data_IF_901554765836
#
_entry.id   IF_901554765836
#
_cell.length_a   1.000
_cell.length_b   1.000
_cell.length_c   1.000
_cell.angle_alpha   90.00
_cell.angle_beta   90.00
_cell.angle_gamma   90.00
#
_symmetry.space_group_name_H-M   'P 1'
#
loop_
_entity.id
_entity.type
_entity.pdbx_description
1 polymer ?
#
# COMPACT_ATOMS: atom_id res chain seq x y z
N UNK A 1 31.47 -9.11 51.70
CA UNK A 1 30.04 -8.44 51.47
C UNK A 1 28.97 -9.60 51.27
N UNK A 2 27.99 -9.91 52.37
CA UNK A 2 26.69 -10.30 51.57
C UNK A 2 25.97 -9.95 50.70
N UNK A 3 26.06 -10.71 49.84
CA UNK A 3 24.89 -10.27 48.65
C UNK A 3 23.45 -10.05 49.38
N UNK A 4 22.80 -9.23 49.22
CA UNK A 4 21.25 -8.81 49.84
C UNK A 4 20.89 -9.03 48.60
N UNK A 5 19.44 -9.58 48.28
CA UNK A 5 18.77 -9.72 47.30
C UNK A 5 17.53 -8.89 47.59
N UNK A 6 17.92 -7.99 46.52
CA UNK A 6 17.04 -6.77 46.37
C UNK A 6 15.57 -7.32 45.32
N UNK A 7 14.45 -6.68 46.22
CA UNK A 7 12.84 -7.55 45.91
C UNK A 7 12.59 -6.18 45.01
N UNK A 8 12.78 -6.07 43.67
CA UNK A 8 11.54 -4.89 43.75
C UNK A 8 9.68 -5.66 42.79
N UNK A 9 9.26 -4.80 43.17
CA UNK A 9 8.04 -5.38 42.53
C UNK A 9 8.33 -5.19 41.32
N UNK A 10 7.56 -6.36 40.21
CA UNK A 10 6.99 -5.77 39.02
C UNK A 10 5.54 -4.74 38.30
N UNK A 11 6.29 -4.50 36.99
CA UNK A 11 5.37 -3.22 36.75
C UNK A 11 6.31 -1.98 36.87
N UNK A 12 5.29 -0.97 35.85
CA UNK A 12 5.74 0.60 35.81
C UNK A 12 5.23 1.55 36.79
N UNK A 13 5.19 2.06 37.90
CA UNK A 13 4.67 2.57 38.95
C UNK A 13 4.74 4.59 38.01
N UNK A 14 3.46 5.29 37.16
CA UNK A 14 4.30 6.28 36.59
C UNK A 14 3.10 7.21 37.44
N UNK A 15 2.04 6.94 38.14
CA UNK A 15 1.09 7.95 38.40
C UNK A 15 1.79 8.65 39.91
N UNK A 16 2.88 7.78 40.78
CA UNK A 16 3.38 8.38 41.73
C UNK A 16 4.82 9.17 41.28
N UNK A 17 4.99 9.95 41.99
CA UNK A 17 6.69 10.63 42.26
C UNK A 17 7.62 9.78 42.69
N UNK A 18 9.05 9.67 41.99
CA UNK A 18 9.89 8.84 42.06
C UNK A 18 10.02 8.96 43.75
N UNK A 19 10.36 9.54 44.64
CA UNK A 19 10.55 9.03 46.08
C UNK A 19 9.47 8.02 46.64
N UNK A 20 7.70 8.16 45.61
CA UNK A 20 6.50 7.62 46.26
C UNK A 20 6.16 6.21 45.69
N UNK A 21 7.18 6.22 44.67
CA UNK A 21 7.23 4.93 43.89
C UNK A 21 8.65 4.10 45.00
N UNK A 22 8.96 4.45 45.68
CA UNK A 22 9.71 3.48 46.67
C UNK A 22 10.09 1.85 46.40
N UNK A 23 10.85 1.00 46.24
CA UNK A 23 10.45 -0.18 45.72
C UNK A 23 9.99 -0.83 44.56
N UNK A 24 9.50 0.22 43.25
CA UNK A 24 8.87 -0.21 42.60
C UNK A 24 9.97 0.44 41.17
N UNK A 25 9.60 0.07 39.77
CA UNK A 25 9.84 0.61 38.42
C UNK A 25 9.25 2.12 38.48
N UNK A 26 10.08 3.21 37.86
CA UNK A 26 9.15 3.84 37.69
C UNK A 26 9.83 4.05 36.23
N UNK A 27 10.70 4.32 35.52
CA UNK A 27 10.43 3.87 34.25
C UNK A 27 11.24 2.46 33.55
N UNK A 28 11.10 2.27 32.52
CA UNK A 28 11.35 0.96 31.78
C UNK A 28 11.50 1.11 29.88
N UNK A 29 12.54 0.42 29.44
CA UNK A 29 12.37 0.67 27.73
C UNK A 29 12.97 -0.44 27.87
N UNK A 30 11.75 -1.11 26.13
CA UNK A 30 12.47 -2.80 25.81
C UNK A 30 12.29 -3.64 27.01
N UNK A 31 11.96 -3.45 27.76
CA UNK A 31 11.98 -4.44 29.51
C UNK A 31 10.63 -5.42 29.04
N UNK A 32 9.91 -6.51 29.61
CA UNK A 32 9.03 -6.93 30.41
C UNK A 32 8.99 -7.88 31.47
N UNK A 33 8.01 -7.85 31.98
CA UNK A 33 7.94 -8.21 33.14
C UNK A 33 7.34 -9.86 33.61
N UNK A 34 8.17 -10.64 33.84
CA UNK A 34 7.86 -12.43 33.42
C UNK A 34 7.96 -12.72 34.66
N UNK A 35 7.03 -13.75 35.63
CA UNK A 35 7.43 -14.55 36.67
C UNK A 35 6.98 -13.81 37.74
N UNK A 36 7.62 -12.26 37.75
CA UNK A 36 7.75 -10.98 38.71
C UNK A 36 9.03 -10.26 38.59
N UNK A 37 9.84 -10.68 37.64
CA UNK A 37 11.40 -10.45 37.25
C UNK A 37 11.24 -9.54 35.69
N UNK A 38 11.86 -8.68 36.04
CA UNK A 38 12.49 -7.69 34.86
C UNK A 38 12.82 -8.62 33.84
N UNK A 39 12.51 -8.98 32.48
CA UNK A 39 13.03 -9.19 30.91
C UNK A 39 13.52 -8.42 30.20
N UNK A 40 14.56 -8.53 29.54
CA UNK A 40 14.80 -7.49 28.30
C UNK A 40 13.61 -8.44 27.02
N UNK A 41 13.02 -7.23 26.26
CA UNK A 41 12.54 -7.52 25.00
C UNK A 41 13.69 -7.79 24.07
N UNK A 42 13.67 -8.87 23.25
CA UNK A 42 14.09 -8.90 22.25
C UNK A 42 14.35 -7.80 21.35
N UNK A 43 15.11 -7.80 20.31
CA UNK A 43 15.15 -6.42 19.19
C UNK A 43 13.92 -6.79 17.93
N UNK A 44 13.19 -5.88 17.07
CA UNK A 44 12.67 -5.86 16.08
C UNK A 44 13.47 -6.52 14.83
N UNK A 45 13.49 -7.77 14.19
CA UNK A 45 13.76 -7.50 12.65
C UNK A 45 12.85 -7.65 11.55
N UNK A 46 13.36 -7.21 10.55
CA UNK A 46 12.66 -7.17 9.15
C UNK A 46 12.35 -8.20 8.81
N UNK A 47 10.82 -8.87 8.68
CA UNK A 47 10.71 -9.96 7.83
C UNK A 47 11.20 -10.41 6.30
N UNK A 48 11.12 -9.31 5.89
CA UNK A 48 11.19 -8.88 4.60
C UNK A 48 12.10 -7.95 4.08
N UNK A 49 13.28 -8.14 3.02
CA UNK A 49 14.12 -7.11 2.55
C UNK A 49 13.93 -5.74 2.00
N UNK A 50 12.70 -6.04 1.72
CA UNK A 50 11.97 -5.09 0.80
C UNK A 50 10.51 -4.65 1.65
N UNK A 51 10.42 -2.91 1.11
CA UNK A 51 9.14 -2.31 1.60
C UNK A 51 8.23 -2.46 0.91
N UNK A 52 6.86 -2.82 1.22
CA UNK A 52 5.25 -3.50 -0.01
C UNK A 52 4.99 -2.08 0.07
N UNK A 53 4.25 -2.06 -1.17
CA UNK A 53 3.81 -0.89 -2.03
C UNK A 53 2.89 -0.35 -0.86
N UNK A 54 2.61 0.80 -0.56
CA UNK A 54 1.49 1.21 0.43
C UNK A 54 1.47 1.16 1.59
N UNK A 55 0.08 1.54 2.53
CA UNK A 55 0.29 1.21 4.31
C UNK A 55 -0.57 -0.09 4.02
N UNK A 56 0.53 -0.88 5.47
CA UNK A 56 -0.38 -2.44 5.42
C UNK A 56 -1.75 -1.89 6.33
N UNK A 57 -2.93 -2.29 5.77
CA UNK A 57 -4.17 -1.80 7.09
C UNK A 57 -5.10 -3.18 7.04
N UNK A 58 -4.97 -4.24 6.61
CA UNK A 58 -5.28 -6.07 7.06
C UNK A 58 -4.28 -6.75 7.21
N UNK A 59 -4.20 -7.35 8.22
CA UNK A 59 -3.07 -8.54 7.79
C UNK A 59 -4.37 -9.84 8.24
N UNK A 60 -3.69 -11.29 7.52
CA UNK A 60 -3.89 -12.11 8.05
C UNK A 60 -2.92 -13.31 7.84
N UNK A 61 -3.06 -14.15 8.91
CA UNK A 61 -2.18 -15.27 9.16
C UNK A 61 -2.70 -16.53 9.43
N UNK A 62 -2.54 -17.87 8.87
CA UNK A 62 -2.86 -19.13 8.95
C UNK A 62 -2.06 -20.31 8.81
N UNK A 63 -1.69 -21.39 9.01
CA UNK A 63 -1.21 -22.49 8.27
C UNK A 63 -2.43 -23.47 7.70
N UNK A 64 -2.15 -24.19 6.48
CA UNK A 64 -2.77 -24.90 5.69
C UNK A 64 -2.60 -26.26 6.81
N UNK A 65 -3.36 -27.21 6.10
CA UNK A 65 -3.08 -29.17 6.42
C UNK A 65 -1.58 -29.85 6.94
N UNK A 66 -0.62 -29.49 5.85
CA UNK A 66 0.71 -29.61 5.73
C UNK A 66 1.45 -28.80 7.03
N UNK A 67 0.92 -27.89 6.98
CA UNK A 67 1.79 -27.00 8.37
C UNK A 67 2.94 -25.93 7.84
N UNK A 68 2.36 -25.46 6.44
CA UNK A 68 3.15 -24.48 6.18
C UNK A 68 1.72 -23.10 6.43
N UNK A 69 3.05 -21.76 6.43
CA UNK A 69 2.32 -21.03 7.29
C UNK A 69 1.90 -20.03 5.78
N UNK A 70 0.86 -19.21 5.94
CA UNK A 70 0.65 -18.28 5.03
C UNK A 70 0.81 -16.64 5.69
N UNK A 71 0.85 -15.44 5.59
CA UNK A 71 0.52 -14.45 5.41
C UNK A 71 -0.14 -13.71 4.67
N UNK A 72 -1.36 -12.79 4.80
CA UNK A 72 -1.37 -11.81 3.56
C UNK A 72 -1.82 -10.40 4.19
N UNK A 73 -1.16 -9.69 3.61
CA UNK A 73 -1.11 -8.20 3.73
C UNK A 73 -1.65 -7.65 2.62
N UNK A 74 -2.72 -6.62 2.96
CA UNK A 74 -3.57 -5.94 2.09
C UNK A 74 -3.30 -4.12 2.96
N UNK A 75 -2.82 -3.86 1.76
CA UNK A 75 -2.15 -2.37 1.45
C UNK A 75 -3.45 -1.63 0.81
N UNK A 76 -3.20 -0.13 1.32
CA UNK A 76 -4.09 0.69 0.40
C UNK A 76 -3.78 0.57 -0.84
N UNK A 77 -2.65 -0.02 -1.52
CA UNK A 77 -2.52 -0.14 -3.04
C UNK A 77 -2.34 -1.62 -3.85
N UNK A 78 -2.40 -2.76 -2.47
CA UNK A 78 -1.29 -3.76 -3.26
C UNK A 78 -2.07 -4.65 -2.29
N UNK A 79 -1.83 -6.18 -2.83
CA UNK A 79 -2.10 -7.52 -1.93
C UNK A 79 -1.03 -8.40 -1.82
N UNK A 80 -0.54 -8.67 -1.09
CA UNK A 80 0.44 -9.52 -1.10
C UNK A 80 0.64 -10.76 -0.27
N UNK A 81 1.03 -11.64 -0.68
CA UNK A 81 1.00 -13.37 0.60
C UNK A 81 2.59 -12.86 0.60
N UNK A 82 2.82 -14.02 1.70
CA UNK A 82 4.03 -14.33 2.24
C UNK A 82 3.93 -15.42 2.87
N UNK A 83 5.09 -16.32 2.47
CA UNK A 83 5.11 -17.92 2.85
C UNK A 83 6.82 -18.28 3.01
N UNK A 84 7.77 -18.93 3.88
CA UNK A 84 8.75 -20.01 3.52
C UNK A 84 9.58 -18.48 3.26
N UNK A 85 9.56 -17.32 3.86
CA UNK A 85 10.58 -16.12 4.06
C UNK A 85 10.48 -15.87 2.66
N UNK A 86 9.33 -15.84 1.95
CA UNK A 86 9.33 -15.26 0.66
C UNK A 86 7.51 -14.12 0.34
N UNK A 87 7.95 -13.45 -0.59
CA UNK A 87 6.27 -12.61 -0.70
C UNK A 87 6.48 -12.57 -2.18
N UNK A 88 5.17 -12.21 -2.10
CA UNK A 88 4.75 -12.34 -3.86
C UNK A 88 3.61 -11.04 -3.47
N UNK A 89 3.29 -10.12 -5.17
CA UNK A 89 2.40 -9.69 -5.52
C UNK A 89 0.79 -10.46 -5.39
N UNK A 90 -0.14 -10.30 -5.17
CA UNK A 90 -1.25 -11.59 -5.10
C UNK A 90 -2.32 -10.58 -5.86
N UNK A 91 -2.23 -9.07 -5.87
CA UNK A 91 -3.27 -7.33 -6.35
C UNK A 91 -3.54 -8.48 -7.99
N UNK A 92 -5.15 -8.94 -7.78
CA UNK A 92 -5.82 -8.95 -8.93
C UNK A 92 -6.06 -7.96 -9.95
N UNK A 93 -5.74 -8.68 -11.09
CA UNK A 93 -5.67 -7.93 -12.63
C UNK A 93 -7.44 -7.92 -12.63
N UNK A 94 -7.36 -6.76 -13.38
CA UNK A 94 -8.84 -6.10 -13.96
C UNK A 94 -8.91 -6.14 -15.35
N UNK A 95 -7.62 -5.67 -16.12
CA UNK A 95 -7.57 -5.75 -17.83
C UNK A 95 -6.13 -5.80 -17.98
N UNK A 96 -5.97 -6.13 -19.48
CA UNK A 96 -4.81 -5.61 -20.11
C UNK A 96 -5.11 -4.89 -21.07
N UNK A 97 -4.48 -4.01 -21.79
CA UNK A 97 -4.56 -3.25 -22.70
C UNK A 97 -3.37 -3.22 -23.91
N UNK A 98 -3.76 -2.52 -24.67
CA UNK A 98 -2.84 -2.83 -25.40
C UNK A 98 -2.18 -0.98 -26.19
N UNK A 99 -1.20 -0.97 -25.14
CA UNK A 99 -0.13 0.69 -25.34
C UNK A 99 0.25 0.67 -26.93
N UNK A 100 -0.55 1.80 -27.45
CA UNK A 100 0.00 2.12 -29.13
C UNK A 100 1.05 3.10 -29.05
N UNK A 101 1.05 3.90 -28.49
CA UNK A 101 2.39 5.12 -27.91
C UNK A 101 2.98 5.26 -26.76
N UNK A 102 4.25 5.73 -26.61
CA UNK A 102 4.55 6.64 -25.57
C UNK A 102 5.30 7.66 -26.04
N UNK A 103 4.71 8.87 -25.32
CA UNK A 103 5.21 10.40 -25.41
C UNK A 103 6.37 10.92 -24.22
N UNK A 104 7.27 11.23 -25.03
CA UNK A 104 8.38 11.50 -24.36
C UNK A 104 8.61 12.87 -23.99
N UNK A 105 9.17 14.08 -23.04
CA UNK A 105 9.30 15.36 -22.76
C UNK A 105 10.77 15.16 -22.65
N UNK A 106 12.21 16.00 -23.36
CA UNK A 106 13.12 16.38 -23.21
C UNK A 106 13.76 17.01 -21.63
N UNK A 107 14.04 16.03 -20.80
CA UNK A 107 14.84 16.48 -19.17
C UNK A 107 13.31 16.32 -18.55
N UNK A 108 12.53 15.04 -18.86
CA UNK A 108 11.38 15.01 -17.78
C UNK A 108 11.08 13.34 -18.30
N UNK A 109 10.82 13.40 -16.19
CA UNK A 109 10.59 11.84 -16.27
C UNK A 109 9.01 11.02 -16.36
N UNK A 110 8.31 12.77 -17.20
CA UNK A 110 7.35 12.13 -16.80
C UNK A 110 6.67 11.31 -18.72
N UNK A 111 6.25 10.50 -18.84
CA UNK A 111 5.73 10.03 -20.05
C UNK A 111 4.34 9.66 -19.64
N UNK A 112 3.63 10.13 -21.11
CA UNK A 112 2.58 10.24 -21.57
C UNK A 112 2.28 8.66 -22.52
N UNK A 113 1.48 7.78 -21.68
CA UNK A 113 1.04 6.97 -22.26
C UNK A 113 -0.29 7.03 -22.90
N UNK A 114 -0.28 6.09 -24.08
CA UNK A 114 -1.70 6.35 -25.29
C UNK A 114 -2.23 4.43 -25.11
N UNK A 115 -3.23 4.40 -24.50
CA UNK A 115 -3.93 3.33 -24.50
C UNK A 115 -5.38 3.44 -24.97
N UNK A 116 -6.12 3.06 -25.45
CA UNK A 116 -7.25 3.28 -26.36
C UNK A 116 -8.30 2.55 -24.80
N UNK A 117 -9.18 3.31 -23.97
CA UNK A 117 -10.32 2.95 -23.26
C UNK A 117 -10.16 2.19 -22.12
N UNK A 118 -8.72 2.54 -21.75
CA UNK A 118 -8.04 1.88 -20.13
C UNK A 118 -8.68 1.86 -19.19
N UNK A 119 -10.16 2.86 -19.34
CA UNK A 119 -10.84 3.17 -17.53
C UNK A 119 -10.11 3.06 -16.53
N UNK A 120 -8.07 3.32 -16.78
CA UNK A 120 -7.15 3.62 -15.60
C UNK A 120 -7.94 5.31 -14.80
N UNK A 121 -7.79 4.97 -13.43
CA UNK A 121 -7.97 6.47 -12.37
C UNK A 121 -6.63 6.57 -12.26
N UNK A 122 -6.44 7.72 -11.26
CA UNK A 122 -5.34 8.13 -10.87
C UNK A 122 -5.06 7.38 -9.23
N UNK A 123 -3.78 6.94 -9.47
CA UNK A 123 -3.49 6.38 -8.60
C UNK A 123 -3.75 4.24 -8.62
N UNK A 124 -4.05 4.27 -9.89
CA UNK A 124 -3.89 2.43 -10.47
C UNK A 124 -2.69 2.46 -10.50
N UNK A 125 -2.39 1.07 -9.68
CA UNK A 125 -1.37 0.09 -10.77
C UNK A 125 -1.02 -0.63 -11.53
N UNK A 126 -0.24 -0.20 -12.85
CA UNK A 126 0.09 -1.09 -14.14
C UNK A 126 0.85 -1.23 -14.46
N UNK A 127 1.35 -2.78 -14.91
CA UNK A 127 2.29 -3.55 -15.32
C UNK A 127 2.55 -3.01 -16.59
N UNK A 128 3.77 -2.84 -17.10
CA UNK A 128 3.68 -2.38 -18.64
C UNK A 128 4.97 -3.64 -19.07
N UNK A 129 4.94 -4.36 -19.77
CA UNK A 129 5.40 -5.53 -20.15
C UNK A 129 5.79 -5.36 -22.01
N UNK A 130 6.75 -6.06 -22.82
CA UNK A 130 6.88 -6.47 -24.23
C UNK A 130 6.91 -4.79 -24.65
N UNK A 131 7.72 -4.31 -24.10
CA UNK A 131 8.23 -2.87 -25.05
C UNK A 131 8.95 -2.73 -26.26
N UNK A 132 8.21 -2.19 -27.14
CA UNK A 132 8.82 -2.71 -28.66
C UNK A 132 9.99 -2.32 -28.81
N UNK A 133 10.71 -0.64 -28.42
CA UNK A 133 11.88 -0.49 -28.56
C UNK A 133 12.27 0.89 -27.48
N UNK A 134 13.48 1.33 -26.83
CA UNK A 134 13.95 2.81 -26.55
C UNK A 134 13.18 3.48 -27.37
N UNK A 135 12.79 4.65 -26.51
CA UNK A 135 12.02 5.73 -26.46
C UNK A 135 12.43 7.23 -26.17
N UNK A 136 12.93 8.49 -26.71
CA UNK A 136 13.35 9.25 -25.52
C UNK A 136 14.71 8.89 -25.01
N UNK A 137 15.47 8.51 -25.51
CA UNK A 137 16.51 7.49 -24.33
C UNK A 137 16.54 7.37 -23.23
N UNK A 138 14.97 6.73 -22.95
CA UNK A 138 14.78 5.63 -21.93
C UNK A 138 14.72 4.61 -22.61
N UNK A 139 15.46 3.20 -21.82
CA UNK A 139 15.28 2.26 -22.18
C UNK A 139 14.14 1.36 -21.92
N UNK A 140 13.95 0.05 -22.96
CA UNK A 140 13.33 -0.73 -23.11
C UNK A 140 12.81 -1.28 -21.12
N UNK A 141 14.15 -1.43 -20.61
CA UNK A 141 14.09 -1.45 -18.88
C UNK A 141 13.53 -0.25 -18.08
N UNK A 142 13.62 0.76 -18.53
CA UNK A 142 13.51 1.75 -18.14
C UNK A 142 11.30 1.95 -18.06
N UNK A 143 10.65 1.13 -18.76
CA UNK A 143 9.73 1.43 -19.53
C UNK A 143 9.35 -0.27 -18.90
N UNK A 144 9.81 -1.07 -18.50
CA UNK A 144 8.87 -2.65 -18.78
C UNK A 144 9.22 -2.84 -17.23
N UNK A 145 8.55 -1.90 -16.39
CA UNK A 145 8.31 -2.11 -14.95
C UNK A 145 6.35 -1.95 -14.61
N UNK A 146 6.66 -2.20 -13.39
CA UNK A 146 4.90 -1.73 -12.75
C UNK A 146 5.42 -0.08 -12.50
N UNK A 147 4.19 0.67 -12.44
CA UNK A 147 3.87 2.10 -12.57
C UNK A 147 2.92 2.41 -11.79
N UNK A 148 2.88 3.77 -11.11
CA UNK A 148 1.39 4.55 -10.44
C UNK A 148 1.17 5.20 -11.53
N UNK A 149 0.05 5.13 -11.73
CA UNK A 149 -0.82 6.38 -12.93
C UNK A 149 -0.94 7.62 -11.90
N UNK A 150 -0.21 8.80 -12.59
CA UNK A 150 -0.22 9.90 -11.80
C UNK A 150 -1.16 10.93 -12.40
N UNK A 151 -1.52 10.70 -13.24
CA UNK A 151 -2.71 11.65 -13.98
C UNK A 151 -3.75 10.96 -15.44
N UNK A 152 -4.80 11.11 -15.46
CA UNK A 152 -5.44 10.87 -16.30
C UNK A 152 -6.00 11.77 -17.37
N UNK A 153 -5.53 12.50 -18.49
CA UNK A 153 -5.67 13.31 -19.25
C UNK A 153 -7.00 12.90 -20.26
N UNK A 154 -6.95 12.17 -20.83
CA UNK A 154 -8.37 11.67 -21.05
C UNK A 154 -8.32 9.87 -21.15
N UNK A 155 -10.30 9.80 -21.77
CA UNK A 155 -9.81 8.15 -21.49
C UNK A 155 -8.98 7.33 -22.27
N UNK A 156 -8.25 7.83 -23.45
CA UNK A 156 -7.28 7.03 -23.91
C UNK A 156 -5.93 7.12 -23.14
N UNK A 157 -5.46 8.07 -22.62
CA UNK A 157 -4.11 8.79 -22.15
C UNK A 157 -3.97 8.82 -20.60
N UNK A 158 -2.82 8.41 -20.25
CA UNK A 158 -2.49 9.01 -18.92
C UNK A 158 -1.40 9.13 -18.64
N UNK A 159 -0.37 9.24 -17.43
CA UNK A 159 1.07 9.51 -17.21
C UNK A 159 1.51 8.60 -16.12
N UNK A 160 2.85 8.70 -16.70
CA UNK A 160 3.84 7.60 -15.92
C UNK A 160 4.93 8.62 -15.62
N UNK A 161 5.54 8.05 -14.11
CA UNK A 161 7.03 8.40 -13.67
C UNK A 161 8.03 7.43 -14.20
N UNK A 162 8.65 7.71 -15.34
CA UNK A 162 10.19 6.63 -15.62
C UNK A 162 11.15 7.67 -14.47
N UNK A 163 12.03 5.68 -14.56
CA UNK A 163 13.05 5.84 -13.47
C UNK A 163 14.04 6.79 -13.61
N UNK A 164 13.99 7.49 -15.26
CA UNK A 164 15.15 8.83 -15.26
C UNK A 164 14.37 9.46 -16.38
N UNK A 165 14.94 10.24 -16.94
CA UNK A 165 14.79 11.72 -17.60
C UNK A 165 15.02 11.41 -19.23
N UNK A 166 13.90 11.61 -19.75
CA UNK A 166 14.23 11.60 -21.12
C UNK A 166 15.25 12.54 -21.66
N UNK A 167 15.75 12.10 -22.57
CA UNK A 167 17.05 12.91 -23.68
C UNK A 167 16.61 13.58 -24.99
N UNK A 168 15.14 13.14 -24.72
CA UNK A 168 14.87 13.75 -26.06
C UNK A 168 12.83 14.00 -25.66
N UNK A 169 12.33 14.64 -26.85
CA UNK A 169 10.71 14.87 -26.98
C UNK A 169 10.65 13.96 -28.26
N UNK A 170 9.64 12.70 -27.51
CA UNK A 170 9.58 12.08 -29.21
C UNK A 170 8.24 11.16 -28.72
N UNK A 171 7.92 10.63 -29.79
CA UNK A 171 6.49 9.22 -29.48
C UNK A 171 7.07 8.33 -30.84
N UNK A 172 6.26 7.31 -30.02
CA UNK A 172 6.40 5.61 -30.56
C UNK A 172 6.65 4.63 -29.60
N UNK A 173 7.16 3.33 -29.79
CA UNK A 173 6.60 2.00 -29.08
C UNK A 173 5.75 1.77 -28.90
N UNK A 174 5.58 0.47 -28.89
CA UNK A 174 4.36 -0.28 -28.19
C UNK A 174 4.58 -1.03 -27.25
N UNK A 175 3.22 -1.18 -26.31
CA UNK A 175 3.84 -2.28 -25.00
C UNK A 175 2.14 -3.06 -25.25
N UNK A 176 1.97 -3.96 -23.84
CA UNK A 176 1.06 -4.12 -23.19
C UNK A 176 1.24 -3.44 -22.06
N UNK A 177 -0.11 -3.26 -21.57
CA UNK A 177 -0.59 -2.77 -20.51
C UNK A 177 -1.21 -3.73 -19.06
N UNK A 178 -0.57 -4.31 -18.35
CA UNK A 178 -1.64 -5.09 -17.30
C UNK A 178 -1.87 -4.56 -16.18
N UNK A 179 -3.44 -3.87 -16.06
CA UNK A 179 -4.18 -3.14 -15.19
C UNK A 179 -4.42 -3.94 -14.01
N UNK A 180 -4.01 -3.04 -12.50
CA UNK A 180 -4.65 -4.01 -11.21
C UNK A 180 -5.83 -3.72 -10.78
N UNK A 181 -6.73 -4.20 -10.28
CA UNK A 181 -7.61 -3.72 -9.58
C UNK A 181 -7.93 -2.13 -8.84
N UNK A 182 -8.53 -1.17 -8.97
CA UNK A 182 -8.52 -0.15 -8.14
C UNK A 182 -8.63 -0.77 -6.83
N UNK A 183 -7.84 -0.57 -5.76
CA UNK A 183 -7.93 -0.33 -4.49
C UNK A 183 -8.19 0.68 -3.76
N UNK A 184 -8.80 1.97 -4.40
CA UNK A 184 -9.30 2.84 -3.86
C UNK A 184 -8.29 3.91 -3.07
N UNK A 185 -8.62 4.92 -2.44
CA UNK A 185 -7.68 6.18 -2.29
C UNK A 185 -6.48 5.64 -1.15
N UNK A 186 -5.70 5.77 -0.86
CA UNK A 186 -4.61 6.07 0.57
C UNK A 186 -4.85 6.99 1.48
N UNK A 187 -6.03 7.87 1.40
CA UNK A 187 -6.37 8.59 2.36
C UNK A 187 -7.99 8.83 2.23
N UNK A 188 -8.77 8.89 3.49
CA UNK A 188 -9.88 9.01 3.37
C UNK A 188 -10.27 10.71 3.22
N UNK A 189 -10.96 11.03 2.23
CA UNK A 189 -11.27 11.81 1.95
C UNK A 189 -12.41 12.68 2.33
N UNK A 190 -12.35 13.19 3.57
CA UNK A 190 -13.79 13.75 4.40
C UNK A 190 -14.77 14.76 3.28
N UNK A 191 -15.74 13.76 2.59
CA UNK A 191 -16.62 14.79 2.13
C UNK A 191 -17.29 16.00 2.90
N UNK A 192 -17.51 17.01 2.56
CA UNK A 192 -18.56 17.99 3.14
C UNK A 192 -19.17 17.80 4.21
N UNK A 193 -18.44 18.73 5.19
CA UNK A 193 -19.35 19.06 6.75
C UNK A 193 -18.92 20.28 7.40
N UNK A 194 -19.64 20.51 8.64
CA UNK A 194 -19.00 21.30 9.57
C UNK A 194 -17.82 20.99 9.94
N UNK A 195 -17.09 21.65 9.79
CA UNK A 195 -14.97 21.65 10.05
C UNK A 195 -14.41 21.21 8.35
N UNK A 196 -15.02 20.46 7.86
CA UNK A 196 -14.34 19.88 6.43
C UNK A 196 -13.68 21.14 5.68
N UNK A 197 -13.73 22.09 5.74
CA UNK A 197 -12.99 23.62 4.52
C UNK A 197 -13.25 24.61 5.59
N UNK A 198 -12.44 25.76 5.25
CA UNK A 198 -12.16 26.98 5.98
C UNK A 198 -13.43 27.72 6.02
N UNK A 199 -13.45 28.00 6.93
CA UNK A 199 -15.23 29.18 7.65
C UNK A 199 -15.37 29.88 6.26
N UNK A 200 -16.37 30.20 6.23
CA UNK A 200 -16.94 31.08 4.44
C UNK A 200 -16.73 30.72 3.16
N UNK A 201 -15.70 29.41 2.56
CA UNK A 201 -15.53 29.01 1.44
C UNK A 201 -16.68 28.71 0.79
N UNK A 202 -17.59 28.62 1.17
CA UNK A 202 -19.31 28.35 0.22
C UNK A 202 -20.37 29.40 1.19
N UNK A 203 -21.40 29.18 0.33
CA UNK A 203 -22.94 30.06 0.47
C UNK A 203 -23.75 28.66 1.11
N UNK A 204 -24.58 28.68 2.21
CA UNK A 204 -25.48 27.80 2.52
C UNK A 204 -26.37 26.78 1.02
N UNK A 205 -26.49 27.44 -0.06
CA UNK A 205 -26.99 27.32 -1.45
C UNK A 205 -26.03 26.42 -2.19
N UNK A 206 -24.88 26.65 -1.96
CA UNK A 206 -23.96 25.94 -2.95
C UNK A 206 -23.79 24.70 -2.80
N UNK A 207 -24.48 24.17 -4.17
CA UNK A 207 -24.53 22.60 -4.35
C UNK A 207 -23.12 21.94 -4.26
N UNK A 208 -22.93 20.85 -3.00
CA UNK A 208 -22.00 20.44 -2.93
C UNK A 208 -21.22 19.66 -4.40
N UNK A 209 -22.16 19.49 -5.52
CA UNK A 209 -21.43 19.08 -6.67
C UNK A 209 -20.50 20.32 -7.64
N UNK A 210 -20.03 21.12 -7.04
CA UNK A 210 -18.97 22.43 -7.75
C UNK A 210 -17.41 22.07 -7.50
N UNK A 211 -17.08 21.33 -6.51
CA UNK A 211 -15.66 20.65 -6.25
C UNK A 211 -15.26 19.77 -7.06
N UNK A 212 -14.86 20.23 -8.40
CA UNK A 212 -13.78 19.03 -9.56
C UNK A 212 -12.88 18.40 -8.63
N UNK A 213 -13.07 16.70 -8.50
CA UNK A 213 -12.46 15.85 -8.26
C UNK A 213 -12.89 14.89 -6.90
N UNK A 214 -14.28 15.41 -6.05
CA UNK A 214 -14.30 15.32 -5.60
C UNK A 214 -16.24 14.52 -5.93
N UNK A 215 -16.36 13.31 -6.49
CA UNK A 215 -17.25 13.06 -6.53
C UNK A 215 -18.15 12.84 -5.24
N UNK A 216 -19.52 13.15 -4.46
CA UNK A 216 -19.55 13.58 -3.06
C UNK A 216 -20.24 12.44 -2.37
N UNK A 217 -18.74 11.38 -2.95
CA UNK A 217 -18.59 9.97 -1.43
C UNK A 217 -17.56 9.97 -1.04
N UNK A 218 -17.78 9.27 0.46
CA UNK A 218 -17.05 9.55 1.58
C UNK A 218 -15.91 8.32 1.03
N UNK A 219 -15.25 8.32 0.27
CA UNK A 219 -14.10 7.80 0.30
C UNK A 219 -13.31 7.35 1.33
N UNK A 220 -13.82 6.41 1.81
CA UNK A 220 -12.81 5.79 3.15
C UNK A 220 -11.37 5.07 2.19
N UNK A 221 -10.27 5.39 2.66
CA UNK A 221 -8.96 4.80 2.41
C UNK A 221 -9.31 3.40 2.22
N UNK A 222 -8.54 3.12 1.12
CA UNK A 222 -8.42 1.36 0.89
C UNK A 222 -8.68 0.20 1.79
N UNK A 223 -9.17 -0.51 1.76
CA UNK A 223 -9.07 -1.58 3.31
C UNK A 223 -9.46 -2.95 2.80
N UNK A 224 -8.91 -3.67 3.58
CA UNK A 224 -9.22 -5.02 2.75
C UNK A 224 -10.18 -6.01 4.31
N UNK A 225 -10.77 -6.70 3.56
CA UNK A 225 -11.51 -8.07 4.76
C UNK A 225 -10.68 -9.16 4.38
N UNK A 226 -9.98 -9.95 4.86
CA UNK A 226 -9.09 -10.93 4.79
C UNK A 226 -9.86 -11.80 5.54
N UNK A 227 -10.28 -13.15 5.17
CA UNK A 227 -10.51 -15.00 5.88
C UNK A 227 -10.05 -15.56 5.28
N UNK A 228 -10.22 -17.21 5.39
CA UNK A 228 -9.90 -18.09 4.95
C UNK A 228 -10.87 -18.65 4.68
N UNK A 229 -10.67 -19.40 4.11
CA UNK A 229 -11.84 -20.72 2.73
C UNK A 229 -10.99 -22.08 3.07
N UNK A 230 -11.19 -22.41 3.79
CA UNK A 230 -10.63 -23.97 4.07
C UNK A 230 -8.99 -23.54 3.83
N UNK A 231 -8.12 -23.89 2.97
CA UNK A 231 -6.43 -24.14 3.11
C UNK A 231 -6.03 -22.70 2.44
N UNK A 232 -7.19 -21.78 1.81
CA UNK A 232 -6.91 -21.05 0.92
C UNK A 232 -7.23 -19.81 1.42
N UNK A 233 -7.57 -18.66 0.77
CA UNK A 233 -7.64 -16.54 1.21
C UNK A 233 -8.78 -16.50 0.40
N UNK A 234 -9.77 -15.71 1.08
CA UNK A 234 -10.68 -14.55 0.61
C UNK A 234 -10.23 -13.27 0.94
N UNK A 235 -9.98 -12.51 0.03
CA UNK A 235 -10.13 -10.89 0.18
C UNK A 235 -11.26 -10.58 -0.31
N UNK A 236 -12.22 -9.54 0.29
CA UNK A 236 -12.94 -9.04 0.28
C UNK A 236 -12.36 -6.88 0.08
N UNK A 237 -12.17 -6.34 -1.28
CA UNK A 237 -11.96 -5.08 -0.86
C UNK A 237 -13.04 -4.40 -0.92
N UNK A 238 -12.55 -3.39 0.49
CA UNK A 238 -13.99 -2.55 0.57
C UNK A 238 -14.41 -1.64 -0.39
N UNK A 239 -15.82 -1.85 -0.39
CA UNK A 239 -16.48 -1.29 -2.13
C UNK A 239 -16.39 -1.74 -3.62
N UNK A 240 -15.57 -3.02 -3.55
CA UNK A 240 -15.10 -3.39 -4.10
C UNK A 240 -15.49 -5.00 -4.27
N UNK A 241 -14.52 -6.06 -5.63
CA UNK A 241 -14.71 -7.35 -5.38
C UNK A 241 -14.26 -8.47 -4.14
N UNK A 242 -14.88 -9.72 -4.23
CA UNK A 242 -14.64 -10.34 -3.49
C UNK A 242 -13.77 -11.23 -4.59
N UNK A 243 -12.63 -11.59 -3.56
CA UNK A 243 -11.17 -12.20 -5.01
C UNK A 243 -10.51 -13.57 -3.42
N UNK A 244 -10.86 -14.48 -4.47
CA UNK A 244 -10.38 -15.77 -4.08
C UNK A 244 -8.94 -16.30 -4.20
N UNK A 245 -7.94 -16.48 -3.57
CA UNK A 245 -6.58 -16.93 -3.88
C UNK A 245 -6.21 -18.38 -3.19
N UNK A 246 -5.68 -19.04 -4.78
CA UNK A 246 -5.57 -20.50 -4.17
C UNK A 246 -4.02 -20.63 -3.89
N UNK A 247 -4.01 -21.44 -2.71
CA UNK A 247 -2.64 -21.58 -1.99
C UNK A 247 -1.97 -22.46 -2.97
N UNK A 248 -2.29 -23.67 -3.49
CA UNK A 248 -1.80 -24.56 -4.71
C UNK A 248 -0.85 -23.47 -5.46
N UNK A 249 -1.50 -22.74 -6.07
CA UNK A 249 -0.95 -21.80 -7.50
C UNK A 249 0.70 -21.01 -7.23
N UNK A 250 0.96 -20.98 -5.69
CA UNK A 250 1.90 -21.06 -5.30
C UNK A 250 2.56 -19.55 -4.68
N UNK A 251 3.61 -19.21 -4.60
CA UNK A 251 3.75 -17.78 -4.31
C UNK A 251 4.61 -16.92 -5.62
#
# INVERSE_FOLDING_TARGET
MPLTNLQIAPGIDKQNTEYGAEGKWVDCDNVRFRYGLPEKIGGWAKVTSDALIGATRAILAWSDLNGVKYAIYGTNKKLYAYSEESYADITPTRATGSITQFETTNASATVIVTDASHGAVIGDMVTISSVSGAIGGLSQANLQNEFEILSVPSANTYTITAPANATSSTTGATATATYEINTSSATSIFGYGWGSSTWGASTWDTSRESLTGAEGVLLDSGKWALDTWGEDALALQFNGGLYYWDTSSGL
#
